data_IF_179308916810
#
_entry.id   IF_179308916810
#
_cell.length_a   1.000
_cell.length_b   1.000
_cell.length_c   1.000
_cell.angle_alpha   90.00
_cell.angle_beta   90.00
_cell.angle_gamma   90.00
#
_symmetry.space_group_name_H-M   'P 1'
#
loop_
_entity.id
_entity.type
_entity.pdbx_description
1 polymer ?
#
# COMPACT_ATOMS: atom_id res chain seq x y z
N UNK A 1 20.81 -1.83 0.12
CA UNK A 1 19.17 -2.03 -0.68
C UNK A 1 18.33 -2.64 0.22
N UNK A 2 17.18 -1.91 0.43
CA UNK A 2 15.82 -2.22 0.61
C UNK A 2 14.98 -2.87 0.36
N UNK A 3 15.30 -4.12 0.37
CA UNK A 3 13.92 -5.12 0.24
C UNK A 3 12.59 -4.78 1.24
N UNK A 4 12.21 -4.00 1.47
CA UNK A 4 11.37 -4.25 2.47
C UNK A 4 10.24 -4.53 2.01
N UNK A 5 9.55 -5.67 3.14
CA UNK A 5 8.29 -6.13 2.51
C UNK A 5 7.16 -5.10 2.68
N UNK A 6 7.01 -4.42 3.91
CA UNK A 6 6.36 -3.47 4.30
C UNK A 6 7.15 -2.12 4.19
N UNK A 7 5.71 -1.46 3.65
CA UNK A 7 6.11 0.25 3.24
C UNK A 7 4.95 0.58 4.25
N UNK A 8 5.33 2.08 4.83
CA UNK A 8 4.66 3.41 5.76
C UNK A 8 3.87 3.86 4.10
N UNK A 9 3.00 4.47 4.49
CA UNK A 9 1.91 4.79 3.34
C UNK A 9 2.76 6.45 2.90
N UNK A 10 4.02 7.04 3.23
CA UNK A 10 4.73 7.83 2.72
C UNK A 10 5.74 7.18 1.92
N UNK A 11 6.29 5.93 2.60
CA UNK A 11 7.02 5.14 1.51
C UNK A 11 6.51 4.87 0.54
N UNK A 12 4.99 4.39 0.52
CA UNK A 12 4.23 3.58 -0.94
C UNK A 12 3.84 4.45 -1.76
N UNK A 13 3.72 5.85 -1.45
CA UNK A 13 3.39 6.89 -1.90
C UNK A 13 4.36 7.49 -2.70
N UNK A 14 5.90 7.21 -2.02
CA UNK A 14 6.83 8.05 -3.10
C UNK A 14 7.38 6.81 -4.42
N UNK A 15 7.38 5.17 -3.73
CA UNK A 15 7.90 4.32 -4.39
C UNK A 15 6.39 4.14 -5.90
N UNK A 16 5.16 4.15 -5.40
CA UNK A 16 4.28 4.19 -6.27
C UNK A 16 3.71 5.39 -6.99
N UNK A 17 4.45 6.69 -6.50
CA UNK A 17 4.00 7.91 -7.31
C UNK A 17 2.56 7.69 -6.97
N UNK A 18 1.80 7.58 -5.86
CA UNK A 18 0.40 7.67 -5.56
C UNK A 18 0.12 8.65 -4.53
N UNK A 19 -0.89 9.91 -4.26
CA UNK A 19 -0.54 10.50 -3.29
C UNK A 19 -1.26 9.27 -2.25
N UNK A 20 -0.89 10.37 -0.83
CA UNK A 20 -1.11 9.75 0.52
C UNK A 20 -2.66 9.19 0.74
N UNK A 21 -3.09 10.86 0.09
CA UNK A 21 -4.81 10.31 0.03
C UNK A 21 -5.27 9.36 -0.53
N UNK A 22 -4.67 8.82 -2.04
CA UNK A 22 -5.63 7.94 -2.48
C UNK A 22 -4.95 6.90 -2.10
N UNK A 23 -3.79 6.60 -1.30
CA UNK A 23 -3.59 5.31 -0.48
C UNK A 23 -4.39 4.72 0.58
N UNK A 24 -4.64 5.99 1.23
CA UNK A 24 -5.53 5.90 2.50
C UNK A 24 -7.21 5.27 1.98
N UNK A 25 -7.39 6.16 1.23
CA UNK A 25 -8.89 5.74 0.36
C UNK A 25 -8.45 4.14 -0.03
N UNK A 26 -7.51 3.27 -0.27
CA UNK A 26 -7.37 2.19 -1.07
C UNK A 26 -7.45 1.46 0.13
N UNK A 27 -6.76 1.83 1.11
CA UNK A 27 -6.45 0.59 2.02
C UNK A 27 -7.79 0.78 3.12
N UNK A 28 -8.43 2.21 3.02
CA UNK A 28 -9.62 2.45 3.62
C UNK A 28 -10.85 0.86 3.02
N UNK A 29 -10.78 0.89 1.82
CA UNK A 29 -11.64 -0.01 0.86
C UNK A 29 -10.91 -1.53 1.48
N UNK A 30 -9.80 -2.00 1.59
CA UNK A 30 -8.94 -3.17 1.50
C UNK A 30 -9.77 -3.63 2.92
N UNK A 31 -11.33 -4.39 3.15
CA UNK A 31 -11.33 -4.92 4.53
C UNK A 31 -10.78 -6.01 4.59
N UNK A 32 -10.55 -7.08 3.67
CA UNK A 32 -9.75 -8.22 3.81
C UNK A 32 -7.72 -8.23 3.98
N UNK A 33 -7.83 -7.34 3.73
CA UNK A 33 -5.98 -6.99 4.53
C UNK A 33 -5.73 -7.58 3.24
N UNK A 34 -5.76 -7.86 2.17
CA UNK A 34 -4.93 -8.17 1.07
C UNK A 34 -4.03 -7.67 0.88
N UNK A 35 -3.80 -6.22 1.03
CA UNK A 35 -2.66 -4.91 0.90
C UNK A 35 -2.21 -4.49 1.79
N UNK A 36 -2.40 -4.50 3.20
CA UNK A 36 -2.05 -3.77 3.64
C UNK A 36 -2.54 -4.62 4.77
N UNK A 37 -1.40 -4.39 6.28
CA UNK A 37 -1.78 -4.34 8.08
C UNK A 37 -1.86 -4.02 8.83
N UNK A 38 -2.39 -4.00 9.86
CA UNK A 38 -1.97 -3.01 11.13
C UNK A 38 -1.10 -3.37 11.97
N UNK A 39 0.07 -3.29 12.09
CA UNK A 39 1.02 -2.86 13.41
C UNK A 39 0.67 -1.86 14.57
N UNK A 40 -0.02 -2.22 15.50
CA UNK A 40 -0.15 -1.88 16.58
C UNK A 40 -1.64 -0.32 16.05
N UNK A 41 -0.95 0.42 15.69
CA UNK A 41 -1.66 1.60 15.07
C UNK A 41 -1.62 2.16 13.94
N UNK A 42 -0.30 1.47 13.64
CA UNK A 42 0.50 1.87 12.00
C UNK A 42 -0.07 1.57 11.09
N UNK A 43 -0.53 1.64 9.94
CA UNK A 43 -0.79 1.14 8.69
C UNK A 43 0.72 0.81 7.77
N UNK A 44 0.96 -0.56 7.54
CA UNK A 44 1.82 -0.80 6.39
C UNK A 44 1.04 -1.45 5.12
N UNK A 45 1.88 -1.18 4.61
CA UNK A 45 1.71 -1.76 3.31
C UNK A 45 2.24 -2.94 2.76
N UNK A 46 1.40 -3.74 2.30
CA UNK A 46 2.32 -5.29 1.76
C UNK A 46 2.96 -4.50 0.02
N UNK A 47 3.86 -4.59 0.32
CA UNK A 47 4.70 -4.17 -1.05
C UNK A 47 4.25 -5.40 -2.36
N UNK A 48 4.54 -6.22 -1.73
CA UNK A 48 4.24 -7.29 -3.06
C UNK A 48 3.21 -7.26 -3.82
N UNK A 49 2.04 -7.39 -2.36
CA UNK A 49 0.58 -7.65 -2.94
C UNK A 49 0.05 -6.29 -3.76
N UNK A 50 0.65 -5.17 -3.11
CA UNK A 50 0.38 -3.96 -3.40
C UNK A 50 0.70 -3.53 -5.30
N UNK A 51 2.08 -4.09 -5.16
CA UNK A 51 2.65 -4.16 -6.63
C UNK A 51 1.34 -5.08 -7.49
N UNK A 52 1.03 -6.39 -6.97
CA UNK A 52 0.04 -6.91 -7.81
C UNK A 52 -0.61 -6.26 -8.26
N UNK A 53 -1.61 -5.81 -7.24
CA UNK A 53 -2.61 -4.80 -7.60
C UNK A 53 -2.33 -3.87 -8.39
N UNK A 54 -1.65 -3.18 -8.42
CA UNK A 54 -1.02 -1.83 -9.17
C UNK A 54 -1.25 -2.53 -10.82
N UNK A 55 -0.33 -4.16 -10.85
CA UNK A 55 -0.15 -4.13 -11.95
C UNK A 55 -1.55 -4.28 -12.49
N UNK A 56 -2.46 -5.10 -11.90
CA UNK A 56 -3.56 -5.22 -12.99
C UNK A 56 -4.54 -4.32 -12.96
N UNK A 57 -4.50 -3.21 -12.17
CA UNK A 57 -5.32 -1.91 -12.52
C UNK A 57 -5.37 -1.21 -13.30
N UNK A 58 -6.15 -0.82 -14.03
CA UNK A 58 -6.54 0.32 -15.41
C UNK A 58 -6.25 1.53 -15.01
N UNK A 59 -6.70 1.69 -14.12
CA UNK A 59 -6.96 3.28 -12.77
C UNK A 59 -7.51 2.58 -11.62
N UNK A 60 -6.56 3.85 -10.94
CA UNK A 60 -6.59 3.88 -9.20
C UNK A 60 -7.05 4.80 -9.01
#
# INVERSE_FOLDING_TARGET
MNNKLLLSIKEASVLFGIGQHRLRDIIREDYDCKYHLMIGRVIKIKRQSFEEFIGKSEQI
#
